data_IF_929626402475
#
_entry.id   IF_929626402475
#
_cell.length_a   1.000
_cell.length_b   1.000
_cell.length_c   1.000
_cell.angle_alpha   90.00
_cell.angle_beta   90.00
_cell.angle_gamma   90.00
#
_symmetry.space_group_name_H-M   'P 1'
#
loop_
_entity.id
_entity.type
_entity.pdbx_description
1 polymer ?
#
# COMPACT_ATOMS: atom_id res chain seq x y z
N UNK A 1 -30.12 8.72 11.75
CA UNK A 1 -28.82 7.77 10.78
C UNK A 1 -29.21 6.86 9.97
N UNK A 2 -28.17 7.13 8.86
CA UNK A 2 -29.08 6.03 7.52
C UNK A 2 -28.41 4.81 7.76
N UNK A 3 -29.01 3.69 8.39
CA UNK A 3 -28.62 2.34 8.80
C UNK A 3 -28.83 1.58 7.74
N UNK A 4 -27.69 0.69 7.19
CA UNK A 4 -28.33 -0.60 6.37
C UNK A 4 -28.15 -1.83 7.27
N UNK A 5 -29.15 -2.91 7.27
CA UNK A 5 -28.81 -4.14 8.00
C UNK A 5 -28.63 -5.09 6.68
N UNK A 6 -27.08 -5.89 7.38
CA UNK A 6 -27.25 -7.07 6.50
C UNK A 6 -27.67 -8.48 6.82
N UNK A 7 -28.37 -8.61 5.62
CA UNK A 7 -28.75 -9.92 5.60
C UNK A 7 -28.25 -11.31 4.92
N UNK A 8 -27.83 -10.55 3.53
CA UNK A 8 -26.77 -11.42 3.11
C UNK A 8 -25.74 -10.76 2.39
N UNK A 9 -24.51 -11.19 2.67
CA UNK A 9 -23.14 -11.32 2.00
C UNK A 9 -22.27 -12.22 0.55
N UNK A 10 -21.92 -11.78 -0.13
CA UNK A 10 -21.74 -12.57 -0.81
C UNK A 10 -19.58 -12.60 -0.53
N UNK A 11 -18.76 -13.04 -0.59
CA UNK A 11 -17.81 -13.30 -0.24
C UNK A 11 -16.41 -13.88 -1.32
N UNK A 12 -15.69 -13.87 -1.44
CA UNK A 12 -14.61 -14.02 -2.61
C UNK A 12 -13.40 -13.72 -2.31
N UNK A 13 -12.64 -14.22 -1.48
CA UNK A 13 -11.22 -13.67 -1.20
C UNK A 13 -10.39 -14.74 -1.61
N UNK A 14 -9.31 -14.33 -2.01
CA UNK A 14 -7.71 -14.88 -2.66
C UNK A 14 -7.08 -14.95 -1.20
N UNK A 15 -6.57 -13.66 -0.45
CA UNK A 15 -6.24 -14.47 1.11
C UNK A 15 -7.35 -14.38 2.05
N UNK A 16 -7.68 -16.08 2.52
CA UNK A 16 -8.22 -16.68 3.21
C UNK A 16 -7.70 -16.73 5.24
N UNK A 17 -6.89 -15.89 5.47
CA UNK A 17 -6.15 -16.07 6.56
C UNK A 17 -7.00 -15.65 7.90
N UNK A 18 -7.69 -14.50 7.43
CA UNK A 18 -8.08 -13.90 8.90
C UNK A 18 -10.37 -14.05 8.68
N UNK A 19 -10.59 -14.93 7.89
CA UNK A 19 -11.65 -14.97 7.70
C UNK A 19 -12.48 -16.10 8.93
N UNK A 20 -11.78 -16.19 9.47
CA UNK A 20 -12.87 -17.01 10.80
C UNK A 20 -13.45 -15.53 11.55
N UNK A 21 -12.42 -14.41 12.01
CA UNK A 21 -12.87 -13.25 12.21
C UNK A 21 -14.00 -12.79 12.05
N UNK A 22 -14.47 -12.63 10.57
CA UNK A 22 -15.40 -12.28 10.00
C UNK A 22 -16.59 -12.82 9.71
N UNK A 23 -16.41 -14.22 9.96
CA UNK A 23 -17.25 -15.22 9.86
C UNK A 23 -18.06 -15.41 10.98
N UNK A 24 -17.63 -15.64 12.40
CA UNK A 24 -18.20 -14.90 13.57
C UNK A 24 -19.23 -14.25 13.65
N UNK A 25 -18.84 -12.74 13.05
CA UNK A 25 -19.83 -11.88 13.39
C UNK A 25 -20.85 -12.37 12.55
N UNK A 26 -20.89 -12.75 10.86
CA UNK A 26 -22.00 -13.13 10.58
C UNK A 26 -22.92 -14.27 10.92
N UNK A 27 -22.38 -15.11 11.34
CA UNK A 27 -23.19 -16.31 11.79
C UNK A 27 -23.93 -15.62 13.41
N UNK A 28 -23.57 -14.45 14.27
CA UNK A 28 -24.23 -13.98 15.21
C UNK A 28 -25.42 -13.17 14.76
N UNK A 29 -25.09 -12.57 13.91
CA UNK A 29 -26.07 -11.51 12.77
C UNK A 29 -27.12 -12.53 11.81
N UNK A 30 -26.80 -13.57 11.82
CA UNK A 30 -27.74 -14.74 11.01
C UNK A 30 -27.31 -14.36 9.42
N UNK A 31 -26.60 -13.52 9.12
CA UNK A 31 -26.25 -13.43 7.48
C UNK A 31 -26.02 -14.20 6.72
N UNK A 32 -26.92 -14.23 5.84
CA UNK A 32 -27.05 -15.66 4.81
C UNK A 32 -24.88 -15.35 3.70
N UNK A 33 -24.60 -16.15 3.68
CA UNK A 33 -23.45 -16.17 2.98
C UNK A 33 -23.37 -16.90 1.42
N UNK A 34 -23.32 -16.12 0.43
CA UNK A 34 -22.96 -16.77 -0.48
C UNK A 34 -21.46 -16.68 -1.06
N UNK A 35 -21.00 -17.62 -1.48
CA UNK A 35 -19.01 -17.89 -1.81
C UNK A 35 -19.41 -18.92 -2.92
N UNK A 36 -18.23 -19.22 -3.84
CA UNK A 36 -17.46 -19.48 -4.78
C UNK A 36 -16.12 -20.01 -4.51
N UNK A 37 -16.10 -21.22 -5.38
CA UNK A 37 -14.93 -22.12 -5.77
C UNK A 37 -13.94 -22.68 -4.00
N UNK A 38 -12.42 -21.58 -4.36
CA UNK A 38 -11.67 -22.09 -2.49
C UNK A 38 -12.51 -21.51 -1.61
N UNK A 39 -12.96 -20.22 -1.91
CA UNK A 39 -13.56 -19.32 -0.47
C UNK A 39 -14.85 -20.14 0.04
N UNK A 40 -15.77 -20.71 -0.82
CA UNK A 40 -16.92 -21.47 -0.57
C UNK A 40 -16.41 -22.79 0.32
N UNK A 41 -15.12 -24.16 -0.21
CA UNK A 41 -14.54 -24.86 0.26
C UNK A 41 -14.46 -24.24 1.81
N UNK A 42 -13.16 -23.27 1.58
CA UNK A 42 -12.77 -23.11 3.16
C UNK A 42 -13.79 -22.29 4.19
N UNK A 43 -15.03 -21.78 3.80
CA UNK A 43 -15.74 -21.59 5.06
C UNK A 43 -16.57 -22.68 5.43
N UNK A 44 -17.62 -23.41 4.40
CA UNK A 44 -17.50 -24.94 4.74
C UNK A 44 -16.70 -25.57 5.43
N UNK A 45 -15.15 -25.86 5.36
CA UNK A 45 -14.21 -26.51 6.45
C UNK A 45 -14.39 -26.23 7.64
N UNK A 46 -14.94 -24.53 7.76
CA UNK A 46 -14.28 -24.12 9.06
C UNK A 46 -15.88 -24.26 9.65
N UNK A 47 -16.78 -24.78 9.51
CA UNK A 47 -18.45 -25.05 10.07
C UNK A 47 -18.89 -23.99 9.84
N UNK A 48 -18.97 -23.13 9.22
CA UNK A 48 -20.24 -21.97 8.47
C UNK A 48 -20.92 -22.75 7.61
N UNK A 49 -22.64 -22.58 7.50
CA UNK A 49 -22.87 -22.68 6.05
C UNK A 49 -22.82 -21.44 5.28
N UNK A 50 -22.37 -21.79 3.86
CA UNK A 50 -22.56 -21.10 3.15
C UNK A 50 -23.49 -21.77 1.73
N UNK A 51 -24.05 -20.42 0.70
CA UNK A 51 -24.57 -21.20 -0.33
C UNK A 51 -23.30 -20.49 -1.64
N UNK A 52 -23.60 -21.81 -2.49
CA UNK A 52 -22.44 -21.97 -3.72
C UNK A 52 -23.55 -20.45 -4.55
N UNK A 53 -22.24 -19.86 -5.52
CA UNK A 53 -22.93 -18.61 -6.18
C UNK A 53 -23.71 -19.80 -7.32
N UNK A 54 -22.66 -21.29 -7.88
CA UNK A 54 -23.75 -21.66 -9.16
C UNK A 54 -25.20 -22.15 -8.41
N UNK A 55 -25.29 -22.33 -7.34
CA UNK A 55 -26.54 -23.02 -6.79
C UNK A 55 -27.10 -21.67 -6.57
N UNK A 56 -27.26 -20.52 -6.47
CA UNK A 56 -27.59 -18.92 -5.99
C UNK A 56 -28.23 -18.49 -7.97
N UNK A 57 -27.51 -18.86 -8.66
CA UNK A 57 -27.55 -18.04 -9.80
C UNK A 57 -28.50 -18.86 -11.14
N UNK A 58 -28.43 -20.49 -10.94
CA UNK A 58 -28.59 -21.20 -11.66
C UNK A 58 -27.96 -21.63 -12.71
N UNK A 59 -26.43 -21.22 -12.58
CA UNK A 59 -25.20 -21.11 -13.92
C UNK A 59 -24.12 -21.78 -13.66
N UNK A 60 -23.62 -22.61 -14.50
CA UNK A 60 -22.49 -22.99 -13.91
C UNK A 60 -21.68 -22.39 -14.14
N UNK A 61 -20.10 -22.29 -13.19
CA UNK A 61 -18.88 -21.94 -14.02
C UNK A 61 -18.29 -22.27 -15.32
N UNK A 62 -18.02 -21.09 -16.01
CA UNK A 62 -17.61 -21.73 -17.41
C UNK A 62 -16.27 -21.15 -17.65
N UNK A 63 -15.59 -21.66 -18.64
CA UNK A 63 -14.33 -21.22 -18.92
C UNK A 63 -13.25 -21.30 -18.01
N UNK A 64 -13.14 -22.22 -17.41
CA UNK A 64 -12.48 -22.59 -16.79
C UNK A 64 -12.17 -21.73 -15.40
N UNK A 65 -13.19 -21.06 -15.02
CA UNK A 65 -13.31 -20.35 -13.58
C UNK A 65 -13.66 -18.98 -14.30
N UNK A 66 -13.35 -18.55 -15.59
CA UNK A 66 -13.19 -17.07 -15.81
C UNK A 66 -14.47 -16.34 -15.77
N UNK A 67 -15.42 -17.45 -15.84
CA UNK A 67 -17.16 -16.67 -15.32
C UNK A 67 -17.56 -17.71 -14.57
N UNK A 68 -17.85 -16.89 -13.26
CA UNK A 68 -18.38 -17.38 -12.16
C UNK A 68 -19.73 -16.65 -11.32
N UNK A 69 -18.85 -15.23 -10.98
CA UNK A 69 -19.42 -14.08 -10.94
C UNK A 69 -19.75 -13.26 -11.57
N UNK A 70 -19.77 -13.10 -12.84
CA UNK A 70 -20.10 -12.02 -13.86
C UNK A 70 -21.68 -12.39 -14.57
N UNK A 71 -22.82 -12.59 -13.23
CA UNK A 71 -23.90 -12.83 -13.68
C UNK A 71 -25.26 -12.04 -13.18
N UNK A 72 -26.10 -11.94 -14.46
CA UNK A 72 -27.11 -10.41 -13.91
C UNK A 72 -27.65 -10.69 -12.45
N UNK A 73 -27.95 -11.80 -11.85
CA UNK A 73 -28.23 -12.17 -10.05
C UNK A 73 -27.96 -11.56 -9.08
N UNK A 74 -26.10 -11.39 -9.34
CA UNK A 74 -24.97 -10.81 -8.52
C UNK A 74 -25.56 -9.51 -8.91
N UNK A 75 -24.82 -8.90 -10.13
CA UNK A 75 -24.53 -7.22 -10.22
C UNK A 75 -26.33 -6.73 -9.76
N UNK A 76 -27.47 -7.56 -10.15
CA UNK A 76 -28.57 -6.94 -9.94
C UNK A 76 -29.28 -6.83 -8.56
N UNK A 77 -28.14 -7.98 -8.17
CA UNK A 77 -28.82 -7.82 -6.26
C UNK A 77 -27.88 -7.23 -5.42
N UNK A 78 -26.68 -6.50 -5.98
CA UNK A 78 -25.37 -5.32 -5.60
C UNK A 78 -26.34 -4.04 -6.46
N UNK A 79 -26.73 -3.57 -7.37
CA UNK A 79 -26.69 -2.11 -7.66
C UNK A 79 -28.09 -1.80 -8.01
N UNK A 80 -29.12 -2.29 -7.17
CA UNK A 80 -30.14 -1.77 -7.56
C UNK A 80 -30.82 -1.17 -6.04
N UNK A 81 -31.31 0.59 -6.60
CA UNK A 81 -31.60 1.08 -5.58
C UNK A 81 -32.47 0.60 -4.91
N UNK A 82 -32.18 0.27 -3.41
CA UNK A 82 -33.42 -0.08 -2.73
C UNK A 82 -34.80 0.65 -1.99
N UNK A 83 -34.48 2.03 -2.61
CA UNK A 83 -35.77 3.14 -2.30
C UNK A 83 -36.33 3.51 -3.46
N UNK A 84 -35.55 3.09 -4.89
CA UNK A 84 -36.41 3.18 -6.40
C UNK A 84 -37.17 2.19 -6.49
N UNK A 85 -38.72 2.25 -6.27
CA UNK A 85 -39.59 1.70 -6.72
C UNK A 85 -39.68 0.89 -7.96
N UNK A 86 -39.22 1.18 -8.94
CA UNK A 86 -38.88 0.84 -10.72
C UNK A 86 -37.84 -0.29 -10.12
N UNK A 87 -36.80 -0.37 -9.45
CA UNK A 87 -35.75 -0.94 -9.51
C UNK A 87 -36.50 -2.38 -8.38
N UNK A 88 -37.23 -1.76 -7.97
CA UNK A 88 -37.59 -2.86 -6.59
C UNK A 88 -38.84 -3.87 -7.27
N UNK A 89 -39.53 -2.98 -8.23
CA UNK A 89 -40.33 -3.65 -9.47
C UNK A 89 -39.34 -4.92 -10.37
N UNK A 90 -39.01 -4.32 -10.71
CA UNK A 90 -37.73 -5.10 -12.04
C UNK A 90 -37.30 -6.50 -11.24
N UNK A 91 -36.51 -5.92 -9.77
CA UNK A 91 -35.99 -7.03 -9.44
C UNK A 91 -36.78 -8.47 -8.91
N UNK A 92 -38.37 -8.08 -7.80
CA UNK A 92 -38.72 -8.89 -7.93
C UNK A 92 -39.31 -9.52 -8.91
N UNK A 93 -39.86 -9.20 -10.52
CA UNK A 93 -39.83 -9.58 -11.66
C UNK A 93 -39.28 -10.77 -11.87
N UNK A 94 -38.17 -10.72 -11.79
CA UNK A 94 -36.82 -11.53 -12.20
C UNK A 94 -36.29 -12.18 -10.74
N UNK A 95 -36.68 -12.65 -9.58
CA UNK A 95 -36.24 -13.13 -8.72
C UNK A 95 -34.70 -13.21 -8.54
N UNK A 96 -34.97 -11.46 -8.64
CA UNK A 96 -33.38 -10.81 -7.74
C UNK A 96 -33.38 -10.59 -6.25
N UNK A 97 -32.17 -11.32 -5.44
CA UNK A 97 -32.18 -10.91 -4.22
C UNK A 97 -30.93 -10.41 -4.04
N UNK A 98 -31.31 -9.07 -3.11
CA UNK A 98 -30.64 -8.05 -2.55
C UNK A 98 -29.31 -8.96 -1.91
N UNK A 99 -28.05 -8.33 -2.29
CA UNK A 99 -26.80 -8.62 -1.53
C UNK A 99 -26.47 -6.51 -0.88
N UNK A 100 -26.31 -7.35 0.57
CA UNK A 100 -25.98 -5.89 1.37
C UNK A 100 -24.51 -6.01 1.58
N UNK A 101 -23.62 -7.07 1.80
CA UNK A 101 -22.18 -7.00 2.23
C UNK A 101 -21.34 -7.91 0.52
N UNK A 102 -20.52 -6.98 0.29
CA UNK A 102 -19.14 -7.46 -0.51
C UNK A 102 -18.31 -7.74 0.41
N UNK A 103 -17.61 -9.02 0.26
CA UNK A 103 -16.19 -9.40 0.77
C UNK A 103 -14.95 -9.54 -0.48
N UNK A 104 -14.58 -8.85 -0.80
CA UNK A 104 -13.67 -9.64 -1.56
C UNK A 104 -11.86 -8.41 -1.82
N UNK A 105 -11.62 -9.33 -1.98
CA UNK A 105 -9.91 -9.22 -1.98
C UNK A 105 -9.03 -9.75 -3.32
N UNK A 106 -8.79 -9.22 -4.00
CA UNK A 106 -7.80 -9.59 -5.49
C UNK A 106 -6.81 -10.91 -5.35
N UNK A 107 -6.32 -11.43 -6.78
CA UNK A 107 -5.62 -12.42 -6.40
C UNK A 107 -4.06 -11.59 -5.96
N UNK A 108 -3.23 -11.72 -5.41
CA UNK A 108 -1.76 -11.20 -5.64
C UNK A 108 -0.98 -10.92 -6.72
N UNK A 109 -1.11 -10.26 -7.21
CA UNK A 109 -0.92 -9.68 -8.87
C UNK A 109 0.59 -9.60 -8.96
N UNK A 110 0.92 -8.56 -7.71
CA UNK A 110 2.76 -8.60 -7.69
C UNK A 110 3.10 -9.46 -7.26
N UNK A 111 3.30 -10.60 -6.42
CA UNK A 111 3.23 -12.06 -6.05
C UNK A 111 3.99 -12.61 -7.70
N UNK A 112 2.33 -12.67 -8.56
CA UNK A 112 2.72 -13.48 -9.48
C UNK A 112 3.33 -12.94 -10.50
N UNK A 113 3.79 -11.58 -10.78
CA UNK A 113 4.57 -10.56 -11.70
C UNK A 113 6.37 -11.53 -11.56
N UNK A 114 6.12 -11.67 -9.96
CA UNK A 114 7.97 -11.89 -9.26
C UNK A 114 8.17 -13.33 -9.96
N UNK A 115 6.97 -14.18 -10.65
CA UNK A 115 7.61 -15.26 -11.25
C UNK A 115 7.77 -15.42 -12.36
N UNK A 116 7.93 -14.56 -13.33
CA UNK A 116 8.48 -14.55 -14.29
C UNK A 116 7.97 -15.10 -15.74
N UNK A 117 6.44 -15.77 -15.06
CA UNK A 117 5.98 -16.37 -16.17
C UNK A 117 4.48 -16.03 -16.69
N UNK A 118 4.49 -14.93 -18.02
CA UNK A 118 3.94 -14.28 -18.48
C UNK A 118 2.54 -15.30 -18.73
N UNK A 119 2.79 -15.81 -19.06
CA UNK A 119 1.08 -16.84 -19.37
C UNK A 119 0.23 -17.06 -18.00
N UNK A 120 1.05 -17.30 -16.61
CA UNK A 120 0.80 -17.31 -15.29
C UNK A 120 0.18 -16.15 -15.08
N UNK A 121 1.34 -14.88 -15.17
CA UNK A 121 0.87 -13.76 -14.57
C UNK A 121 -0.63 -13.00 -15.79
N UNK A 122 -1.16 -13.02 -16.77
CA UNK A 122 -2.26 -12.95 -17.39
C UNK A 122 -3.49 -13.58 -16.99
N UNK A 123 -3.13 -15.07 -16.93
CA UNK A 123 -4.16 -15.76 -16.18
C UNK A 123 -4.61 -15.00 -14.49
N UNK A 124 -3.91 -14.54 -14.06
CA UNK A 124 -4.05 -14.50 -12.66
C UNK A 124 -4.93 -12.84 -12.76
N UNK A 125 -4.77 -12.10 -13.77
CA UNK A 125 -5.15 -10.56 -13.80
C UNK A 125 -6.67 -11.13 -13.50
N UNK A 126 -7.56 -10.65 -12.40
CA UNK A 126 -8.80 -10.99 -11.93
C UNK A 126 -9.82 -9.84 -12.41
N UNK A 127 -10.90 -10.49 -13.14
CA UNK A 127 -11.76 -9.59 -13.68
C UNK A 127 -12.93 -9.48 -12.70
N UNK A 128 -13.47 -10.80 -12.29
CA UNK A 128 -14.46 -10.81 -11.30
C UNK A 128 -14.42 -10.07 -10.16
N UNK A 129 -13.69 -10.08 -9.71
CA UNK A 129 -13.54 -9.30 -8.29
C UNK A 129 -13.68 -7.91 -8.43
N UNK A 130 -12.63 -7.18 -8.83
CA UNK A 130 -12.45 -5.66 -9.22
C UNK A 130 -13.84 -5.00 -9.59
N UNK A 131 -14.74 -6.13 -10.12
CA UNK A 131 -16.16 -5.60 -10.97
C UNK A 131 -17.05 -5.49 -9.49
N UNK A 132 -17.24 -6.79 -8.89
CA UNK A 132 -18.07 -6.98 -8.05
C UNK A 132 -17.90 -5.77 -6.85
N UNK A 133 -16.41 -5.53 -6.80
CA UNK A 133 -15.87 -4.01 -5.71
C UNK A 133 -16.53 -2.77 -6.42
N UNK A 134 -16.47 -2.59 -7.45
CA UNK A 134 -16.80 -1.78 -8.53
C UNK A 134 -18.41 -1.29 -8.36
N UNK A 135 -19.23 -2.03 -8.33
CA UNK A 135 -20.04 -2.16 -8.42
C UNK A 135 -20.67 -2.27 -6.89
N UNK A 136 -20.77 -2.76 -5.75
CA UNK A 136 -20.83 -2.57 -4.60
C UNK A 136 -20.10 -1.07 -3.97
N UNK A 137 -19.15 -0.49 -4.55
CA UNK A 137 -18.95 0.87 -3.70
C UNK A 137 -19.72 1.35 -4.70
N UNK A 138 -20.27 1.73 -5.94
CA UNK A 138 -20.73 2.62 -6.54
C UNK A 138 -22.29 2.76 -5.66
N UNK A 139 -22.81 1.86 -5.74
CA UNK A 139 -24.03 1.39 -4.53
C UNK A 139 -24.14 1.73 -2.61
N UNK A 140 -22.68 2.36 -2.13
CA UNK A 140 -22.30 2.36 -1.16
C UNK A 140 -23.86 3.12 -0.13
N UNK A 141 -24.59 3.61 -0.95
CA UNK A 141 -26.01 4.35 0.21
C UNK A 141 -26.57 3.27 0.90
N UNK A 142 -26.54 1.61 -0.63
CA UNK A 142 -27.39 0.48 0.48
C UNK A 142 -26.41 -0.86 0.62
N UNK A 143 -24.75 -0.41 0.10
CA UNK A 143 -24.52 -2.03 0.31
C UNK A 143 -22.97 -1.41 0.83
N UNK A 144 -22.36 -2.32 1.75
CA UNK A 144 -21.06 -2.34 2.73
C UNK A 144 -20.07 -3.37 1.93
N UNK A 145 -19.31 -2.72 1.02
CA UNK A 145 -17.93 -3.51 0.54
C UNK A 145 -16.64 -3.24 1.00
N UNK A 146 -15.82 -4.77 1.41
CA UNK A 146 -14.49 -4.78 1.90
C UNK A 146 -13.88 -5.42 0.96
N UNK A 147 -12.33 -4.54 1.29
CA UNK A 147 -11.69 -5.23 0.01
C UNK A 147 -10.02 -5.73 0.88
N UNK A 148 -9.98 -5.46 1.77
CA UNK A 148 -8.74 -6.10 2.52
C UNK A 148 -9.34 -6.54 4.21
N UNK A 149 -8.43 -7.34 4.45
CA UNK A 149 -8.44 -8.05 6.05
C UNK A 149 -8.09 -7.45 7.32
N UNK A 150 -7.42 -5.90 6.81
CA UNK A 150 -7.33 -5.23 7.94
C UNK A 150 -8.59 -4.40 8.43
N UNK A 151 -9.79 -4.16 7.81
CA UNK A 151 -11.27 -3.76 7.80
C UNK A 151 -11.93 -4.80 8.13
N UNK A 152 -11.81 -5.88 8.57
CA UNK A 152 -12.50 -6.83 9.07
C UNK A 152 -12.84 -6.48 10.56
N UNK A 153 -11.97 -6.19 11.66
CA UNK A 153 -12.43 -5.57 12.54
C UNK A 153 -12.92 -4.19 12.92
N UNK A 154 -13.10 -3.15 11.77
CA UNK A 154 -14.09 -2.32 11.55
C UNK A 154 -14.90 -2.29 11.17
N UNK A 155 -15.35 -3.12 10.61
CA UNK A 155 -16.29 -4.12 9.93
C UNK A 155 -17.38 -5.08 11.35
N UNK A 156 -16.66 -5.93 11.96
CA UNK A 156 -17.14 -6.18 13.08
C UNK A 156 -17.52 -5.00 14.28
N UNK A 157 -17.14 -4.33 14.33
CA UNK A 157 -17.03 -3.11 15.37
C UNK A 157 -18.25 -2.22 14.91
N UNK A 158 -18.45 -1.78 13.86
CA UNK A 158 -19.58 -1.36 13.11
C UNK A 158 -21.16 -2.29 13.47
N UNK A 159 -21.04 -3.27 13.08
CA UNK A 159 -21.88 -4.64 13.46
C UNK A 159 -22.18 -4.78 14.60
N UNK A 160 -21.55 -4.67 15.36
CA UNK A 160 -21.63 -5.19 17.09
C UNK A 160 -22.49 -3.94 17.59
N UNK A 161 -22.14 -2.22 17.14
CA UNK A 161 -22.62 -1.30 17.30
C UNK A 161 -23.79 -0.79 17.27
N UNK A 162 -23.81 -1.55 15.90
CA UNK A 162 -25.58 -1.04 15.18
C UNK A 162 -26.38 -2.32 14.76
N UNK A 163 -26.00 -3.45 15.55
CA UNK A 163 -26.75 -4.51 15.64
C UNK A 163 -27.18 -5.22 14.11
N UNK A 164 -26.32 -5.27 13.59
CA UNK A 164 -25.74 -6.03 12.24
C UNK A 164 -26.20 -5.42 11.38
N UNK A 165 -26.09 -4.09 11.59
CA UNK A 165 -26.05 -2.94 10.50
C UNK A 165 -24.63 -2.07 10.27
N UNK A 166 -24.84 -1.11 9.09
CA UNK A 166 -23.47 -0.37 8.80
C UNK A 166 -24.20 1.00 9.19
N UNK A 167 -23.70 1.87 9.54
CA UNK A 167 -23.96 3.27 8.90
C UNK A 167 -23.36 3.96 7.77
N UNK A 168 -24.06 4.90 7.19
CA UNK A 168 -23.84 5.50 6.03
C UNK A 168 -22.53 6.17 5.70
N UNK A 169 -21.65 6.60 6.69
CA UNK A 169 -20.65 7.27 6.95
C UNK A 169 -19.32 5.74 6.95
N UNK A 170 -19.58 5.55 7.59
CA UNK A 170 -18.91 3.52 7.24
C UNK A 170 -18.57 2.92 5.88
N UNK A 171 -19.63 3.25 5.03
CA UNK A 171 -19.97 2.84 3.77
C UNK A 171 -19.15 3.69 2.75
N UNK A 172 -19.10 5.03 2.95
CA UNK A 172 -19.14 5.75 2.31
C UNK A 172 -17.08 5.76 2.31
N UNK A 173 -16.61 6.08 3.01
CA UNK A 173 -15.34 5.59 3.85
C UNK A 173 -14.75 4.03 3.06
N UNK A 174 -15.48 3.00 3.21
CA UNK A 174 -15.23 1.53 2.36
C UNK A 174 -15.33 1.95 0.88
N UNK A 175 -16.21 2.84 0.15
CA UNK A 175 -16.55 3.07 -1.20
C UNK A 175 -15.22 3.56 -1.44
N UNK A 176 -14.41 4.41 -0.82
CA UNK A 176 -13.75 5.44 -1.66
C UNK A 176 -12.40 4.59 -1.52
N UNK A 177 -11.67 3.41 -0.15
CA UNK A 177 -10.89 2.77 -0.28
C UNK A 177 -11.60 1.70 -0.95
N UNK A 178 -12.69 0.75 -1.54
CA UNK A 178 -12.78 0.12 -2.90
C UNK A 178 -12.26 0.92 -3.83
N UNK A 179 -12.59 1.72 -4.66
CA UNK A 179 -12.20 2.69 -5.77
C UNK A 179 -10.50 2.51 -5.59
N UNK A 180 -9.85 2.96 -4.61
CA UNK A 180 -8.58 3.24 -4.41
C UNK A 180 -8.19 1.76 -4.70
N UNK A 181 -8.36 0.53 -4.22
CA UNK A 181 -8.16 -0.92 -4.50
C UNK A 181 -7.77 -0.90 -5.74
N UNK A 182 -9.35 -1.04 -6.53
CA UNK A 182 -9.05 -1.35 -7.98
C UNK A 182 -8.27 0.08 -8.73
N UNK A 183 -8.10 0.68 -8.31
CA UNK A 183 -6.98 2.13 -8.96
C UNK A 183 -5.58 1.26 -8.52
N UNK A 184 -5.31 1.37 -7.48
CA UNK A 184 -4.39 0.79 -7.06
C UNK A 184 -3.78 -0.73 -8.05
N UNK A 185 -4.68 -1.76 -8.15
CA UNK A 185 -4.41 -2.72 -8.98
C UNK A 185 -4.20 -2.86 -10.17
N UNK A 186 -5.36 -1.85 -11.16
CA UNK A 186 -5.64 -1.34 -12.58
C UNK A 186 -3.69 -0.74 -12.97
N UNK A 187 -3.29 0.07 -11.93
CA UNK A 187 -2.13 0.60 -12.20
C UNK A 187 -0.79 -0.67 -11.74
N UNK A 188 -1.09 -1.26 -11.45
CA UNK A 188 -0.14 -2.62 -11.24
C UNK A 188 0.22 -3.30 -12.74
N UNK A 189 -1.05 -3.86 -12.87
CA UNK A 189 -1.34 -4.09 -14.45
C UNK A 189 -0.60 -3.44 -15.54
N UNK A 190 -1.04 -1.99 -15.42
CA UNK A 190 -0.63 -1.37 -16.65
C UNK A 190 1.34 -1.13 -15.89
N UNK A 191 1.79 -0.90 -14.91
CA UNK A 191 3.18 -0.89 -14.44
C UNK A 191 3.74 -2.57 -15.90
N UNK A 192 3.41 -3.47 -14.84
CA UNK A 192 3.67 -5.19 -15.90
C UNK A 192 3.67 -4.55 -17.35
N UNK A 193 2.28 -4.56 -17.91
CA UNK A 193 2.37 -4.09 -19.49
C UNK A 193 3.02 -3.49 -20.23
N UNK A 194 3.52 -2.55 -19.50
CA UNK A 194 4.19 -1.33 -20.36
C UNK A 194 5.70 -1.91 -20.13
N UNK A 195 5.95 -2.86 -19.00
CA UNK A 195 7.71 -3.06 -19.29
C UNK A 195 7.79 -4.52 -19.59
N UNK A 196 6.80 -4.96 -20.31
CA UNK A 196 6.56 -6.30 -20.98
C UNK A 196 6.95 -5.62 -22.73
N UNK A 197 6.37 -4.10 -23.02
CA UNK A 197 6.45 -3.95 -24.17
C UNK A 197 7.34 -2.41 -24.31
N UNK A 198 8.41 -2.61 -24.46
CA UNK A 198 9.51 -1.82 -24.25
C UNK A 198 10.20 -1.12 -25.36
N UNK A 199 9.12 -1.83 -26.88
CA UNK A 199 9.74 -0.76 -27.82
C UNK A 199 8.40 -0.07 -28.43
N UNK A 200 7.38 -0.07 -27.42
CA UNK A 200 5.95 0.63 -27.87
C UNK A 200 6.38 2.19 -27.34
N UNK A 201 6.19 3.26 -27.78
CA UNK A 201 5.98 4.73 -27.43
C UNK A 201 5.16 4.84 -25.91
N UNK A 202 5.55 5.59 -25.38
CA UNK A 202 4.99 5.91 -23.74
C UNK A 202 3.66 6.10 -23.91
N UNK A 203 2.67 5.68 -23.11
CA UNK A 203 1.59 5.90 -22.99
C UNK A 203 1.10 7.21 -22.62
N UNK A 204 0.03 7.30 -22.96
CA UNK A 204 -0.89 9.04 -23.47
C UNK A 204 -1.32 9.21 -21.81
N UNK A 205 -1.03 8.53 -20.90
CA UNK A 205 -2.15 8.57 -19.79
C UNK A 205 -0.76 7.68 -18.58
N UNK A 206 -0.21 8.16 -17.13
CA UNK A 206 0.61 7.79 -16.63
C UNK A 206 -0.08 7.64 -15.43
N UNK A 207 -0.14 6.31 -14.89
CA UNK A 207 -0.98 6.30 -13.29
C UNK A 207 0.51 6.08 -12.20
N UNK A 208 0.27 6.28 -11.52
CA UNK A 208 1.15 6.24 -9.98
C UNK A 208 0.64 5.70 -8.69
N UNK A 209 1.19 4.44 -8.61
CA UNK A 209 0.18 3.75 -7.52
C UNK A 209 1.53 3.70 -6.28
N UNK A 210 0.74 4.29 -5.33
CA UNK A 210 1.83 3.64 -3.66
C UNK A 210 0.92 3.85 -2.24
N UNK A 211 1.81 2.91 -1.63
CA UNK A 211 0.99 2.33 -0.53
C UNK A 211 1.53 3.22 0.63
N UNK A 212 0.92 3.69 1.49
CA UNK A 212 0.91 4.89 2.63
C UNK A 212 1.97 4.14 3.61
N UNK A 213 3.15 4.95 3.67
CA UNK A 213 3.72 4.60 4.99
C UNK A 213 4.12 5.08 6.09
N UNK A 214 3.96 6.75 6.17
CA UNK A 214 3.57 7.04 7.36
C UNK A 214 2.33 8.62 6.94
N UNK A 215 2.16 9.35 7.90
CA UNK A 215 1.15 10.65 7.98
C UNK A 215 2.37 11.62 8.56
N UNK A 216 3.03 12.38 8.13
CA UNK A 216 3.64 13.06 8.17
C UNK A 216 2.89 14.43 9.44
N UNK A 217 3.79 14.92 10.34
CA UNK A 217 2.68 16.44 11.35
C UNK A 217 2.49 17.08 10.30
N UNK A 218 3.47 17.93 9.42
CA UNK A 218 3.02 19.16 8.03
C UNK A 218 4.03 18.36 6.99
N UNK A 219 3.95 19.45 6.31
CA UNK A 219 4.87 19.23 4.66
C UNK A 219 5.81 20.22 4.64
N UNK A 220 6.04 20.92 3.94
CA UNK A 220 7.52 21.50 4.16
C UNK A 220 6.86 23.07 4.63
N UNK A 221 5.96 23.46 4.80
CA UNK A 221 4.99 24.48 5.75
C UNK A 221 4.10 23.98 6.69
N UNK A 222 4.11 24.14 8.13
CA UNK A 222 2.99 23.90 9.25
C UNK A 222 1.82 23.86 8.78
N UNK A 223 0.99 24.40 7.97
CA UNK A 223 -0.10 24.72 7.62
C UNK A 223 -0.83 23.49 6.65
N UNK A 224 0.35 22.77 6.05
CA UNK A 224 0.51 21.87 4.86
C UNK A 224 0.41 20.46 5.27
N UNK A 225 -0.43 19.52 4.70
CA UNK A 225 -0.66 18.21 5.33
C UNK A 225 0.59 17.11 4.67
N UNK A 226 1.05 16.37 4.66
CA UNK A 226 1.51 15.70 4.24
C UNK A 226 1.85 14.39 4.54
N UNK A 227 2.27 13.65 3.52
CA UNK A 227 1.98 11.88 3.61
C UNK A 227 3.21 10.89 2.79
N UNK A 228 3.58 10.18 3.46
CA UNK A 228 4.82 9.40 2.69
C UNK A 228 4.30 7.97 2.05
N UNK A 229 4.49 7.97 0.72
CA UNK A 229 3.91 6.58 0.11
C UNK A 229 5.30 6.31 -0.68
N UNK A 230 4.99 4.98 -0.54
CA UNK A 230 6.01 3.74 -1.02
C UNK A 230 5.55 3.20 -2.65
N UNK A 231 6.17 3.04 -3.58
CA UNK A 231 6.15 2.82 -4.83
C UNK A 231 5.73 1.47 -4.98
N UNK A 232 6.74 1.13 -3.87
CA UNK A 232 7.02 -0.62 -3.68
C UNK A 232 6.54 -0.93 -2.30
N UNK A 233 5.85 -1.72 -2.00
CA UNK A 233 5.69 -2.49 -0.75
C UNK A 233 6.03 -1.61 0.74
N UNK A 234 7.36 -1.51 0.29
CA UNK A 234 8.20 -0.87 1.80
C UNK A 234 9.04 0.48 1.53
N UNK A 235 9.59 0.99 2.45
CA UNK A 235 10.62 1.91 1.98
C UNK A 235 11.83 1.65 2.41
N UNK A 236 12.78 1.30 1.79
CA UNK A 236 14.08 0.35 1.79
C UNK A 236 15.20 1.53 2.62
N UNK A 237 14.41 2.09 3.53
CA UNK A 237 15.73 3.06 4.98
C UNK A 237 14.47 2.48 6.19
N UNK A 238 15.62 2.38 7.11
CA UNK A 238 15.35 2.22 8.50
C UNK A 238 15.88 3.06 9.55
N UNK A 239 14.99 3.81 10.18
CA UNK A 239 15.34 4.72 11.25
C UNK A 239 16.12 3.78 12.43
N UNK A 240 17.05 4.07 12.96
CA UNK A 240 17.64 3.08 13.78
C UNK A 240 18.00 4.18 15.74
N UNK A 241 17.40 5.38 15.12
CA UNK A 241 17.44 6.47 16.15
C UNK A 241 16.68 7.99 16.01
N UNK A 242 16.48 8.81 17.18
CA UNK A 242 16.07 9.97 16.79
C UNK A 242 14.67 10.29 16.84
N UNK A 243 13.84 11.31 16.26
CA UNK A 243 13.13 11.64 16.52
C UNK A 243 12.66 11.26 15.12
N UNK A 244 10.95 11.33 15.41
CA UNK A 244 10.82 10.91 14.00
C UNK A 244 10.87 12.18 12.72
N UNK A 245 10.76 11.82 11.12
CA UNK A 245 11.27 12.38 10.06
C UNK A 245 9.98 13.47 9.88
N UNK A 246 10.27 14.51 9.14
CA UNK A 246 9.56 15.52 8.55
C UNK A 246 9.74 15.34 7.41
N UNK A 247 8.85 16.29 6.83
CA UNK A 247 8.92 16.19 5.35
C UNK A 247 10.30 16.77 4.74
N UNK A 248 10.90 17.68 5.34
CA UNK A 248 11.99 18.16 5.10
C UNK A 248 13.25 17.15 4.87
N UNK A 249 13.45 16.36 6.61
CA UNK A 249 13.99 14.97 6.25
C UNK A 249 14.45 14.25 5.36
N UNK A 250 12.87 13.96 5.18
CA UNK A 250 12.40 12.96 4.02
C UNK A 250 13.49 13.51 2.97
N UNK A 251 12.97 14.63 1.85
CA UNK A 251 13.43 15.68 1.26
C UNK A 251 15.24 15.44 1.27
N UNK A 252 15.86 15.73 1.66
CA UNK A 252 16.97 15.86 2.27
C UNK A 252 17.67 14.92 2.29
N UNK A 253 17.19 13.44 2.96
CA UNK A 253 17.47 12.29 3.05
C UNK A 253 17.58 10.91 1.61
N UNK A 254 16.96 11.63 0.79
CA UNK A 254 16.77 10.88 -0.47
C UNK A 254 17.85 11.78 -2.07
N UNK A 255 17.82 13.29 -1.42
CA UNK A 255 18.88 13.81 -1.92
C UNK A 255 20.45 13.64 -1.86
N UNK A 256 20.27 12.94 -0.28
CA UNK A 256 21.51 12.42 -0.10
C UNK A 256 21.95 11.26 -0.04
N UNK A 257 21.34 10.55 -0.50
CA UNK A 257 21.64 8.85 -0.74
C UNK A 257 21.35 9.22 -2.54
N UNK A 258 20.70 9.74 -3.18
CA UNK A 258 20.82 9.75 -4.82
C UNK A 258 22.38 10.47 -4.90
N UNK A 259 22.99 11.25 -4.27
CA UNK A 259 24.13 11.78 -4.46
C UNK A 259 25.20 11.07 -4.02
N UNK A 260 25.19 10.50 -2.74
CA UNK A 260 26.41 9.64 -2.45
C UNK A 260 26.46 8.05 -3.14
N UNK A 261 25.77 7.55 -3.38
CA UNK A 261 24.99 6.27 -3.92
C UNK A 261 26.07 6.57 -5.70
N UNK A 262 26.03 7.71 -6.35
CA UNK A 262 26.08 8.19 -7.86
C UNK A 262 27.81 7.61 -7.79
N UNK A 263 28.65 7.72 -6.49
CA UNK A 263 30.15 7.22 -6.90
C UNK A 263 30.20 5.48 -6.38
N UNK A 264 30.30 5.14 -6.94
CA UNK A 264 30.58 3.75 -6.68
C UNK A 264 32.25 3.01 -6.70
N UNK A 265 32.99 3.79 -6.48
CA UNK A 265 34.60 4.04 -6.67
C UNK A 265 35.04 3.73 -5.52
N UNK A 266 34.75 4.88 -4.94
CA UNK A 266 35.68 5.48 -3.38
C UNK A 266 34.53 5.62 -2.40
N UNK A 267 34.58 5.61 -0.97
CA UNK A 267 33.73 6.33 -0.07
C UNK A 267 33.64 7.45 -0.42
N UNK A 268 32.37 8.45 -0.39
CA UNK A 268 31.48 8.99 -0.62
C UNK A 268 30.89 9.54 0.81
N UNK A 269 31.31 10.96 1.28
CA UNK A 269 30.47 11.69 2.08
C UNK A 269 29.57 12.54 1.50
N UNK A 270 28.63 12.98 1.59
CA UNK A 270 27.83 14.32 0.84
C UNK A 270 26.74 15.04 2.14
N UNK A 271 26.86 16.20 2.27
CA UNK A 271 26.48 16.88 3.64
C UNK A 271 25.56 17.65 2.85
N UNK A 272 23.72 17.62 2.93
CA UNK A 272 22.61 18.15 2.29
C UNK A 272 22.30 19.27 3.95
N UNK A 273 21.75 20.45 2.68
CA UNK A 273 20.89 21.45 3.17
C UNK A 273 20.24 21.93 2.65
N UNK A 274 18.49 21.60 2.67
CA UNK A 274 17.40 22.32 1.86
C UNK A 274 17.47 22.01 0.67
N UNK A 275 17.81 20.34 0.36
CA UNK A 275 17.65 19.28 -0.68
C UNK A 275 19.26 20.22 -1.85
N UNK A 276 20.05 20.23 -1.61
CA UNK A 276 21.23 21.14 -1.89
C UNK A 276 22.51 20.88 -1.26
N UNK A 277 23.51 20.53 -1.93
CA UNK A 277 24.79 19.61 -1.60
C UNK A 277 25.68 21.16 -0.83
N UNK A 278 26.23 21.17 0.15
CA UNK A 278 26.73 22.48 0.68
C UNK A 278 28.21 21.61 0.90
N UNK A 279 28.46 20.38 0.89
CA UNK A 279 29.90 19.71 1.08
C UNK A 279 29.79 18.22 0.30
N UNK A 280 30.60 17.75 -0.08
CA UNK A 280 30.60 16.60 -1.02
C UNK A 280 32.08 15.88 -1.35
N UNK A 281 32.81 15.05 -0.86
CA UNK A 281 34.16 14.65 -1.04
C UNK A 281 34.03 12.92 -1.21
N UNK A 282 35.53 12.47 -1.96
CA UNK A 282 35.77 10.92 -2.55
C UNK A 282 36.89 10.85 -1.24
N UNK A 283 37.10 9.95 -0.83
CA UNK A 283 38.50 9.36 -0.59
C UNK A 283 38.84 8.09 -0.26
N UNK A 284 39.62 7.33 -0.64
CA UNK A 284 39.60 6.16 -0.20
C UNK A 284 39.53 5.79 1.29
N UNK A 285 39.79 6.59 2.23
CA UNK A 285 39.54 6.04 3.64
C UNK A 285 38.54 7.67 4.18
N UNK A 286 36.99 6.68 4.80
CA UNK A 286 36.26 7.10 5.57
C UNK A 286 36.15 8.43 5.69
N UNK A 287 37.25 8.06 6.85
CA UNK A 287 37.37 9.49 7.99
C UNK A 287 38.01 10.81 7.05
N UNK A 288 38.43 10.83 6.15
CA UNK A 288 39.21 11.66 4.85
C UNK A 288 37.65 12.57 3.91
N UNK A 289 36.82 11.49 3.49
CA UNK A 289 35.89 11.50 2.86
C UNK A 289 34.66 12.88 3.46
N UNK A 290 34.61 12.24 4.82
CA UNK A 290 34.13 13.21 5.95
C UNK A 290 34.62 14.88 5.96
N UNK A 291 35.88 14.31 7.02
CA UNK A 291 36.27 15.59 6.42
C UNK A 291 36.54 16.51 5.30
N UNK A 292 36.86 16.19 4.52
CA UNK A 292 37.50 16.87 2.74
C UNK A 292 35.47 17.51 2.86
N UNK A 293 34.55 16.48 3.08
CA UNK A 293 33.49 16.94 3.27
C UNK A 293 32.66 18.01 3.38
N UNK A 294 32.94 18.18 5.11
CA UNK A 294 33.06 19.36 6.21
C UNK A 294 33.62 20.13 5.48
N UNK A 295 34.85 20.77 5.25
CA UNK A 295 35.75 21.45 4.66
C UNK A 295 35.61 22.41 3.73
N UNK A 296 34.03 21.79 2.50
CA UNK A 296 33.80 22.63 2.08
C UNK A 296 32.73 23.52 2.28
N UNK A 297 32.17 23.63 3.21
CA UNK A 297 31.67 24.71 3.68
C UNK A 297 30.84 24.50 5.14
N UNK A 298 31.93 24.82 6.35
CA UNK A 298 31.18 23.85 7.58
C UNK A 298 30.36 25.04 8.13
N UNK A 299 29.95 26.52 7.69
CA UNK A 299 29.16 27.10 8.23
C UNK A 299 27.61 26.46 7.45
N UNK A 300 27.72 25.94 6.54
CA UNK A 300 26.24 25.80 6.35
C UNK A 300 25.77 24.34 6.63
N UNK A 301 26.98 23.08 7.27
CA UNK A 301 27.13 22.22 7.14
C UNK A 301 26.34 21.72 8.59
N UNK A 302 26.49 22.71 9.72
CA UNK A 302 25.97 22.81 10.79
C UNK A 302 23.91 22.80 10.79
N UNK A 303 23.31 21.62 11.21
CA UNK A 303 22.33 21.59 11.07
C UNK A 303 22.02 21.02 10.23
N UNK A 304 22.95 20.67 8.87
CA UNK A 304 22.66 19.49 8.27
C UNK A 304 22.24 17.99 8.48
N UNK A 305 22.21 17.64 7.10
CA UNK A 305 21.95 15.92 6.52
C UNK A 305 23.34 15.35 6.16
N UNK A 306 24.04 14.48 6.60
CA UNK A 306 25.33 13.89 5.71
C UNK A 306 24.73 12.55 5.49
N UNK A 307 25.22 12.34 4.54
CA UNK A 307 25.26 10.92 3.37
C UNK A 307 26.02 10.55 2.91
N UNK A 308 26.41 8.71 3.99
CA UNK A 308 27.67 7.86 3.39
C UNK A 308 27.00 6.72 2.19
N UNK A 309 27.86 6.37 1.90
CA UNK A 309 27.76 5.27 0.72
C UNK A 309 28.47 3.92 1.20
N UNK A 310 29.17 4.20 2.22
CA UNK A 310 29.66 2.98 3.07
C UNK A 310 29.20 3.04 4.52
N UNK A 311 29.73 1.96 5.27
CA UNK A 311 28.79 1.70 6.63
C UNK A 311 30.02 2.49 7.65
N UNK A 312 29.27 3.66 8.45
CA UNK A 312 29.98 4.49 9.10
C UNK A 312 30.71 3.63 10.42
N UNK A 313 32.07 3.71 10.62
CA UNK A 313 32.95 3.60 11.44
C UNK A 313 32.95 4.16 12.96
N UNK A 314 33.92 3.79 14.10
CA UNK A 314 33.88 4.21 15.38
C UNK A 314 34.49 5.51 14.98
N UNK A 315 35.57 5.83 14.44
CA UNK A 315 36.38 6.82 13.67
C UNK A 315 35.68 7.98 13.36
N UNK A 316 34.66 7.56 12.09
CA UNK A 316 33.65 8.70 11.16
C UNK A 316 32.88 9.26 12.46
N UNK A 317 32.28 8.33 13.72
CA UNK A 317 31.15 8.45 14.01
C UNK A 317 31.61 9.55 15.34
N UNK A 318 32.94 9.50 15.88
CA UNK A 318 33.48 10.51 17.02
C UNK A 318 33.55 11.62 15.90
N UNK A 319 33.78 11.76 15.02
CA UNK A 319 33.82 13.34 14.30
C UNK A 319 32.45 13.92 13.59
N UNK A 320 31.71 13.09 13.86
CA UNK A 320 30.09 13.33 13.49
C UNK A 320 29.32 14.02 15.00
N UNK A 321 29.92 13.02 15.83
CA UNK A 321 29.30 13.33 17.15
C UNK A 321 29.92 14.60 17.66
N UNK A 322 31.02 15.59 17.11
CA UNK A 322 31.67 16.64 17.87
C UNK A 322 30.84 17.90 17.40
N UNK A 323 29.91 17.34 15.97
CA UNK A 323 29.35 18.61 15.56
C UNK A 323 27.81 18.58 15.62
N UNK A 324 26.92 20.13 15.61
CA UNK A 324 25.80 19.07 15.19
C UNK A 324 25.18 19.47 14.05
N UNK A 325 24.48 18.00 13.99
CA UNK A 325 23.48 17.23 12.47
C UNK A 325 22.14 16.98 12.50
N UNK A 326 21.56 16.77 11.97
CA UNK A 326 19.82 16.50 12.19
C UNK A 326 19.71 14.93 11.93
N UNK A 327 20.50 14.52 11.08
CA UNK A 327 20.44 12.86 10.34
C UNK A 327 21.76 12.74 9.77
N UNK A 328 22.06 11.49 10.33
CA UNK A 328 23.00 10.79 9.28
C UNK A 328 22.44 9.37 8.95
N UNK A 329 22.69 9.33 7.51
CA UNK A 329 22.31 8.11 6.49
C UNK A 329 23.60 7.42 6.58
N UNK A 330 23.51 6.29 6.19
CA UNK A 330 24.78 5.39 5.98
C UNK A 330 24.11 4.35 5.21
N UNK A 331 25.22 3.58 4.81
CA UNK A 331 24.84 1.77 4.36
C UNK A 331 25.21 1.23 5.30
N UNK A 332 24.58 1.47 6.36
CA UNK A 332 25.30 0.62 7.86
C UNK A 332 25.90 1.99 8.50
N UNK A 333 26.07 1.23 10.32
CA UNK A 333 26.37 1.36 11.13
C UNK A 333 27.05 0.36 11.90
N UNK A 334 28.54 0.77 12.26
CA UNK A 334 29.36 -0.41 13.19
C UNK A 334 28.64 -0.46 14.86
N UNK A 335 28.67 -1.32 15.54
CA UNK A 335 28.26 -1.21 16.81
C UNK A 335 28.79 -0.51 17.63
N UNK A 336 30.23 -0.26 17.35
CA UNK A 336 31.19 1.12 17.88
C UNK A 336 30.78 2.32 17.44
N UNK A 337 30.51 2.98 16.47
CA UNK A 337 29.62 3.64 16.14
C UNK A 337 28.11 4.34 16.17
N UNK A 338 27.37 3.12 16.48
CA UNK A 338 25.85 3.51 17.06
C UNK A 338 25.65 3.80 18.09
N UNK A 339 26.60 2.84 18.99
CA UNK A 339 26.89 3.38 20.81
C UNK A 339 27.28 4.80 20.99
N UNK A 340 28.58 5.82 19.59
CA UNK A 340 28.55 6.68 19.95
C UNK A 340 27.39 7.80 19.75
N UNK A 341 26.88 7.25 18.26
CA UNK A 341 25.98 8.49 17.74
C UNK A 341 24.19 8.73 18.22
N UNK A 342 23.91 7.47 18.96
CA UNK A 342 23.14 6.85 19.91
C UNK A 342 22.64 7.85 21.28
N UNK A 343 23.96 7.91 21.53
CA UNK A 343 24.13 9.18 22.78
C UNK A 343 23.13 10.97 22.59
N UNK A 344 23.15 10.83 21.38
CA UNK A 344 22.95 12.05 20.94
C UNK A 344 21.01 11.79 20.50
N UNK A 345 20.15 11.53 21.41
CA UNK A 345 19.25 11.17 21.46
C UNK A 345 17.82 12.26 20.20
N UNK A 346 18.53 13.21 20.18
CA UNK A 346 17.47 13.44 18.61
C UNK A 346 18.02 13.65 17.56
N UNK A 347 19.48 12.90 17.39
CA UNK A 347 19.81 12.78 16.33
C UNK A 347 19.10 11.29 15.69
N UNK A 348 18.74 11.55 14.09
CA UNK A 348 18.07 10.95 13.62
C UNK A 348 19.24 10.13 12.41
N UNK A 349 19.13 8.59 12.95
CA UNK A 349 20.22 7.41 12.54
C UNK A 349 19.41 6.43 11.19
N UNK A 350 19.70 7.07 10.03
CA UNK A 350 18.96 6.41 8.89
C UNK A 350 20.13 5.03 8.36
N UNK A 351 19.48 3.75 8.27
CA UNK A 351 20.10 2.74 7.56
C UNK A 351 19.39 2.85 6.16
N UNK A 352 20.28 2.84 5.35
CA UNK A 352 19.96 2.55 3.99
C UNK A 352 20.74 1.43 3.28
N UNK A 353 21.43 0.38 3.63
CA UNK A 353 22.25 -0.54 3.51
C UNK A 353 20.84 -1.55 2.68
N UNK A 354 19.87 -2.00 2.82
CA UNK A 354 18.76 -2.46 2.32
C UNK A 354 18.61 -2.26 0.65
N UNK A 355 18.51 -0.62 0.26
CA UNK A 355 18.29 0.07 -0.82
C UNK A 355 19.65 -0.36 -1.58
N UNK A 356 19.17 -1.55 -2.61
CA UNK A 356 20.14 -1.40 -3.61
C UNK A 356 20.35 -0.35 -4.57
N UNK A 357 21.09 -0.64 -5.66
CA UNK A 357 21.72 0.73 -6.53
C UNK A 357 20.54 1.04 -7.12
N UNK A 358 20.71 2.76 -7.16
CA UNK A 358 19.43 3.49 -7.30
C UNK A 358 19.65 3.52 -8.90
N UNK A 359 19.30 3.11 -10.01
CA UNK A 359 19.16 3.07 -11.05
C UNK A 359 18.18 4.51 -11.74
N UNK A 360 19.87 5.43 -11.64
CA UNK A 360 18.89 6.62 -12.14
C UNK A 360 18.41 6.75 -13.20
N UNK A 361 18.98 6.11 -14.44
CA UNK A 361 18.43 5.79 -15.86
C UNK A 361 16.83 5.42 -15.77
N UNK A 362 16.26 4.93 -14.79
CA UNK A 362 15.40 4.73 -15.00
C UNK A 362 14.14 5.59 -14.43
N UNK A 363 14.76 6.68 -13.76
CA UNK A 363 13.70 7.17 -12.60
C UNK A 363 13.57 8.70 -12.90
N UNK A 364 14.07 9.19 -13.76
CA UNK A 364 13.98 10.59 -14.48
C UNK A 364 12.36 10.88 -14.75
N UNK A 365 11.51 10.95 -13.48
CA UNK A 365 9.66 11.58 -13.73
C UNK A 365 9.90 13.45 -13.58
N UNK A 366 9.81 14.13 -14.40
CA UNK A 366 10.02 15.10 -14.46
C UNK A 366 8.09 15.22 -14.13
N UNK A 367 7.94 15.81 -12.69
CA UNK A 367 6.62 16.01 -12.87
C UNK A 367 6.13 17.85 -12.64
#
# INVERSE_FOLDING_TARGET
MNLKKINRALISVSDKSELTKILKVLKKFKVEILSSGGTYKKINRLGYKSIEISDFTNSPEILDGRVKTLHPKLYGGILFKRNNRKHQKQIKNIDIKKIDLVIVNFYPFEETVKTGNDKKIIENIDVGGPTLVRAAAKNYEDVTVITDTSQYIALQNEMNKYRGSTSLNFRKILSRDAFLETGYYDTKITEYLNKANNDSPPPKKKLIGGNLVENLRYGENPHQGASVYSLNKEINIKQLNGKKLSYNNYNDIFTGISLSKSFTKDYSTVIIKHANPCGVALDKRKINSYLKAYECDPTSAFGGIISCNYKVDKTVAKEISSKFYEVVVANGFESGALKILKRKKNLRLIDSSSLKELNFEQNTSIM
#
